data_IF_275686537712
#
_entry.id   IF_275686537712
#
_cell.length_a   1.000
_cell.length_b   1.000
_cell.length_c   1.000
_cell.angle_alpha   90.00
_cell.angle_beta   90.00
_cell.angle_gamma   90.00
#
_symmetry.space_group_name_H-M   'P 1'
#
loop_
_entity.id
_entity.type
_entity.pdbx_description
1 polymer ?
#
# COMPACT_ATOMS: atom_id res chain seq x y z
N UNK A 1 5.46 -9.39 -26.11
CA UNK A 1 4.54 -8.16 -26.05
C UNK A 1 4.77 -7.42 -24.59
N UNK A 2 5.03 -6.23 -25.09
CA UNK A 2 4.80 -5.60 -23.95
C UNK A 2 3.05 -5.56 -23.45
N UNK A 3 3.58 -5.85 -22.03
CA UNK A 3 2.27 -5.55 -21.40
C UNK A 3 2.34 -4.25 -20.65
N UNK A 4 1.42 -3.44 -20.88
CA UNK A 4 1.12 -1.74 -20.40
C UNK A 4 1.40 -1.93 -18.81
N UNK A 5 1.90 -1.15 -18.30
CA UNK A 5 1.70 -0.86 -17.05
C UNK A 5 0.67 -1.06 -16.15
N UNK A 6 -0.57 -0.71 -16.47
CA UNK A 6 -1.71 -0.59 -16.04
C UNK A 6 -2.06 -2.02 -15.97
N UNK A 7 -1.99 -2.87 -17.36
CA UNK A 7 -1.83 -4.39 -16.60
C UNK A 7 -1.14 -5.05 -15.90
N UNK A 8 -0.08 -4.47 -15.70
CA UNK A 8 1.10 -5.10 -15.00
C UNK A 8 0.56 -5.14 -13.16
N UNK A 9 -0.01 -3.64 -13.23
CA UNK A 9 -0.72 -2.87 -12.34
C UNK A 9 -2.28 -3.98 -11.75
N UNK A 10 -2.73 -4.02 -12.58
CA UNK A 10 -3.99 -4.77 -12.40
C UNK A 10 -3.38 -6.47 -12.40
N UNK A 11 -2.81 -7.23 -12.87
CA UNK A 11 -2.11 -8.45 -12.80
C UNK A 11 -1.67 -8.78 -11.46
N UNK A 12 -0.69 -8.01 -11.08
CA UNK A 12 -0.09 -7.87 -9.33
C UNK A 12 -1.09 -8.07 -8.66
N UNK A 13 -2.37 -7.21 -8.72
CA UNK A 13 -3.04 -7.12 -7.58
C UNK A 13 -4.14 -8.18 -7.42
N UNK A 14 -4.23 -8.95 -8.91
CA UNK A 14 -5.20 -10.42 -9.21
C UNK A 14 -4.10 -10.83 -8.86
N UNK A 15 -3.17 -11.02 -8.27
CA UNK A 15 -2.11 -12.11 -7.71
C UNK A 15 -2.09 -12.30 -6.94
N UNK A 16 -2.68 -11.17 -6.14
CA UNK A 16 -2.09 -11.05 -4.90
C UNK A 16 -3.79 -11.36 -3.78
N UNK A 17 -4.65 -11.12 -4.62
CA UNK A 17 -5.54 -11.67 -4.23
C UNK A 17 -6.35 -12.95 -4.80
N UNK A 18 -5.81 -13.84 -5.42
CA UNK A 18 -5.30 -15.43 -5.26
C UNK A 18 -4.02 -15.65 -4.81
N UNK A 19 -3.37 -15.31 -3.85
CA UNK A 19 -2.46 -15.72 -2.99
C UNK A 19 -3.61 -15.65 -1.96
N UNK A 20 -4.19 -14.41 -1.22
CA UNK A 20 -4.86 -14.27 -0.27
C UNK A 20 -5.57 -15.53 -0.03
N UNK A 21 -6.43 -15.67 -1.19
CA UNK A 21 -7.60 -16.90 -1.09
C UNK A 21 -7.54 -17.82 -1.08
N UNK A 22 -6.22 -18.06 -1.40
CA UNK A 22 -5.18 -19.75 -1.16
C UNK A 22 -4.76 -19.70 0.91
N UNK A 23 -4.07 -18.64 0.89
CA UNK A 23 -3.74 -17.91 2.68
C UNK A 23 -5.55 -18.83 3.24
N UNK A 24 -6.31 -17.97 2.93
CA UNK A 24 -7.59 -18.09 3.56
C UNK A 24 -8.09 -19.53 3.83
N UNK A 25 -7.44 -20.61 2.76
CA UNK A 25 -8.23 -21.88 3.02
C UNK A 25 -7.47 -22.82 4.19
N UNK A 26 -6.27 -22.36 3.95
CA UNK A 26 -5.14 -23.05 4.72
C UNK A 26 -5.30 -23.06 6.54
N UNK A 27 -5.44 -24.91 6.94
CA UNK A 27 -5.64 -25.29 8.07
C UNK A 27 -4.78 -25.26 8.97
N UNK A 28 -4.80 -24.86 9.98
CA UNK A 28 -3.96 -24.92 11.04
C UNK A 28 -3.58 -25.94 11.67
N UNK A 29 -4.57 -27.16 11.64
CA UNK A 29 -4.62 -28.51 12.05
C UNK A 29 -2.97 -28.95 12.31
N UNK A 30 -2.56 -29.20 10.56
CA UNK A 30 -0.89 -29.81 10.60
C UNK A 30 0.56 -29.48 10.96
N UNK A 31 -0.02 -27.68 11.57
CA UNK A 31 0.81 -27.04 11.76
C UNK A 31 1.42 -27.36 13.79
N UNK A 32 2.47 -27.23 13.78
CA UNK A 32 2.84 -26.94 15.18
C UNK A 32 2.65 -25.79 15.83
N UNK A 33 2.81 -25.80 17.02
CA UNK A 33 2.98 -24.32 17.81
C UNK A 33 3.65 -23.44 17.33
N UNK A 34 5.07 -23.51 17.29
CA UNK A 34 6.03 -22.81 17.14
C UNK A 34 5.97 -22.64 15.24
N UNK A 35 5.30 -23.33 14.22
CA UNK A 35 4.56 -23.22 12.88
C UNK A 35 4.11 -22.35 12.97
N UNK A 36 2.70 -22.59 13.82
CA UNK A 36 1.39 -21.49 13.78
C UNK A 36 2.08 -20.19 14.18
N UNK A 37 2.86 -19.48 15.26
CA UNK A 37 3.82 -18.49 15.11
C UNK A 37 4.25 -17.99 14.21
N UNK A 38 5.19 -18.40 13.47
CA UNK A 38 5.81 -18.14 12.27
C UNK A 38 4.70 -17.48 11.45
N UNK A 39 3.73 -18.63 11.61
CA UNK A 39 2.70 -18.07 9.95
C UNK A 39 2.05 -16.56 10.20
N UNK A 40 1.79 -16.39 11.83
CA UNK A 40 1.56 -15.27 12.32
C UNK A 40 2.43 -14.42 12.08
N UNK A 41 3.79 -14.30 12.29
CA UNK A 41 5.01 -13.46 12.19
C UNK A 41 4.79 -12.94 10.11
N UNK A 42 4.68 -14.06 9.68
CA UNK A 42 4.10 -13.71 8.15
C UNK A 42 3.32 -12.77 7.86
N UNK A 43 2.33 -12.86 8.22
CA UNK A 43 0.95 -11.66 8.28
C UNK A 43 1.35 -11.24 8.46
N UNK A 44 2.43 -10.57 10.11
CA UNK A 44 2.18 -9.65 10.07
C UNK A 44 3.20 -8.73 9.54
N UNK A 45 4.71 -9.28 9.13
CA UNK A 45 5.60 -8.82 8.31
C UNK A 45 4.58 -8.42 6.54
N UNK A 46 4.00 -8.80 6.12
CA UNK A 46 3.23 -8.81 4.98
C UNK A 46 2.02 -6.85 5.55
N UNK A 47 1.49 -7.38 6.56
CA UNK A 47 0.80 -5.79 6.62
C UNK A 47 1.69 -4.85 6.98
N UNK A 48 2.88 -4.74 7.22
CA UNK A 48 3.70 -3.74 7.54
C UNK A 48 4.34 -3.12 6.23
N UNK A 49 3.93 -4.27 5.56
CA UNK A 49 4.53 -3.49 3.93
C UNK A 49 3.90 -3.30 3.54
N UNK A 50 2.35 -3.48 3.21
CA UNK A 50 1.30 -2.96 2.92
C UNK A 50 1.00 -1.69 2.48
N UNK A 51 1.18 -0.62 3.49
CA UNK A 51 1.09 1.04 3.10
C UNK A 51 2.47 1.76 2.09
N UNK A 52 3.25 0.81 1.89
CA UNK A 52 4.39 0.92 1.13
C UNK A 52 3.82 1.18 -0.54
N UNK A 53 2.84 -0.46 -0.47
CA UNK A 53 2.27 -0.16 -2.12
C UNK A 53 1.18 0.42 -2.34
N UNK A 54 0.47 1.06 -0.81
CA UNK A 54 -0.41 2.30 -1.30
C UNK A 54 -0.31 3.60 -1.17
N UNK A 55 1.59 4.01 -1.12
CA UNK A 55 2.42 4.96 -1.16
C UNK A 55 2.19 6.02 -2.81
N UNK A 56 2.78 5.12 -3.98
CA UNK A 56 2.46 5.07 -5.16
C UNK A 56 1.03 6.07 -5.34
N UNK A 57 -0.28 5.23 -5.07
CA UNK A 57 -1.39 5.89 -5.32
C UNK A 57 -2.06 7.15 -4.99
N UNK A 58 -1.35 6.90 -3.36
CA UNK A 58 -1.91 7.87 -2.55
C UNK A 58 -1.54 9.28 -3.68
N UNK A 59 -0.17 9.33 -3.64
CA UNK A 59 0.29 10.68 -4.13
C UNK A 59 -0.02 10.66 -5.49
N UNK A 60 -0.19 9.83 -6.12
CA UNK A 60 -1.05 10.14 -7.58
C UNK A 60 -1.95 11.21 -7.76
N UNK A 61 -2.55 10.70 -6.55
CA UNK A 61 -4.30 10.90 -6.38
C UNK A 61 -3.64 12.47 -5.87
N UNK A 62 -3.50 12.82 -4.87
CA UNK A 62 -2.89 14.25 -4.45
C UNK A 62 -2.59 15.27 -5.31
N UNK A 63 -1.65 14.50 -6.03
CA UNK A 63 -0.75 15.46 -6.73
C UNK A 63 -1.22 15.59 -8.46
N UNK A 64 -2.19 15.00 -8.54
CA UNK A 64 -2.75 14.51 -10.08
C UNK A 64 -3.99 14.80 -10.32
N UNK A 65 -4.82 15.24 -8.92
CA UNK A 65 -6.32 15.01 -9.19
C UNK A 65 -6.91 16.33 -8.34
N UNK A 66 -7.64 16.96 -9.22
CA UNK A 66 -8.73 17.79 -8.62
C UNK A 66 -9.64 17.17 -7.80
N UNK A 67 -10.49 18.40 -6.93
CA UNK A 67 -11.42 17.87 -5.87
C UNK A 67 -12.54 17.54 -6.85
N UNK A 68 -13.04 17.90 -8.29
CA UNK A 68 -13.75 17.82 -9.28
C UNK A 68 -13.82 16.28 -9.39
N UNK A 69 -12.95 15.75 -10.17
CA UNK A 69 -12.66 14.44 -10.05
C UNK A 69 -12.60 13.20 -8.85
N UNK A 70 -12.46 13.90 -7.83
CA UNK A 70 -12.60 13.06 -6.71
C UNK A 70 -14.17 12.96 -5.50
N UNK A 71 -14.73 14.36 -6.19
CA UNK A 71 -16.28 14.25 -6.00
C UNK A 71 -16.00 15.22 -4.06
N UNK A 72 -14.73 15.63 -4.24
CA UNK A 72 -14.41 16.70 -2.58
C UNK A 72 -13.01 16.19 -2.68
N UNK A 73 -12.63 16.90 -1.22
CA UNK A 73 -10.80 17.35 -0.76
C UNK A 73 -11.20 15.63 -0.68
N UNK A 74 -9.66 15.45 -1.03
CA UNK A 74 -8.67 14.08 -0.95
C UNK A 74 -8.84 13.01 0.70
N UNK A 75 -8.68 13.56 1.59
CA UNK A 75 -9.18 13.36 2.41
C UNK A 75 -10.33 12.60 2.93
N UNK A 76 -11.37 13.26 2.20
CA UNK A 76 -13.08 13.06 2.86
C UNK A 76 -13.13 11.88 1.61
N UNK A 77 -12.78 11.88 0.59
CA UNK A 77 -12.99 11.30 -0.59
C UNK A 77 -12.12 9.83 -0.60
N UNK A 78 -11.08 10.01 0.57
CA UNK A 78 -10.59 8.22 0.68
C UNK A 78 -11.39 7.82 1.78
N UNK A 79 -11.70 9.05 2.30
CA UNK A 79 -12.19 7.98 3.91
C UNK A 79 -13.96 7.32 3.61
N UNK A 80 -14.27 8.57 2.53
CA UNK A 80 -15.66 7.69 1.64
C UNK A 80 -15.27 6.24 1.17
N UNK A 81 -14.41 6.32 0.42
CA UNK A 81 -14.23 5.47 -0.42
C UNK A 81 -13.50 3.96 0.04
N UNK A 82 -12.89 3.93 0.82
CA UNK A 82 -11.92 3.34 1.45
C UNK A 82 -12.85 2.74 3.18
N UNK A 83 -13.38 3.27 3.48
CA UNK A 83 -14.69 2.83 3.90
C UNK A 83 -13.17 2.82 5.59
N UNK A 84 -13.17 4.43 5.85
CA UNK A 84 -12.40 4.76 7.09
C UNK A 84 -12.51 6.05 7.24
N UNK A 85 -11.54 6.17 8.69
CA UNK A 85 -12.01 7.94 8.96
C UNK A 85 -11.25 8.53 8.42
N UNK A 86 -11.93 10.54 8.86
CA UNK A 86 -11.07 10.89 7.98
C UNK A 86 -9.52 11.18 8.26
N UNK A 87 -9.47 10.96 9.59
CA UNK A 87 -8.27 11.25 10.56
C UNK A 87 -7.14 10.29 9.87
N UNK A 88 -7.55 9.05 9.58
CA UNK A 88 -6.62 7.71 9.39
C UNK A 88 -6.65 8.23 8.20
N UNK A 89 -7.61 8.81 6.75
CA UNK A 89 -6.88 9.27 5.71
C UNK A 89 -6.14 10.28 5.54
N UNK A 90 -6.39 11.45 5.88
CA UNK A 90 -5.16 12.13 6.54
C UNK A 90 -4.21 11.64 6.90
N UNK A 91 -3.88 10.78 7.81
CA UNK A 91 -2.75 10.18 8.40
C UNK A 91 -2.16 9.00 7.20
N UNK A 92 -2.56 8.84 6.22
CA UNK A 92 -2.38 7.67 5.06
C UNK A 92 -1.58 8.66 3.98
N UNK A 93 -2.33 10.26 3.64
CA UNK A 93 -1.72 10.68 3.55
C UNK A 93 -0.68 11.32 3.49
N UNK A 94 -0.32 11.75 4.53
CA UNK A 94 0.68 12.49 5.06
C UNK A 94 2.16 11.15 5.28
N UNK A 95 1.80 10.37 5.12
CA UNK A 95 2.55 8.51 5.37
C UNK A 95 2.82 8.90 3.94
N UNK A 96 2.12 8.72 3.04
CA UNK A 96 2.60 8.42 1.75
C UNK A 96 3.03 9.70 1.04
N UNK A 97 3.22 11.11 1.80
CA UNK A 97 4.11 12.38 1.68
C UNK A 97 5.77 12.10 1.75
N UNK A 98 5.42 11.60 2.84
CA UNK A 98 6.99 11.17 3.71
C UNK A 98 7.29 10.18 3.23
N UNK A 99 6.97 8.76 2.70
CA UNK A 99 7.87 7.51 2.89
C UNK A 99 7.65 7.27 1.20
N UNK A 100 6.83 7.77 0.48
CA UNK A 100 6.23 7.33 -0.80
C UNK A 100 7.05 8.23 -2.11
N UNK A 101 7.10 7.56 -3.04
CA UNK A 101 7.71 7.97 -3.74
C UNK A 101 7.62 9.43 -4.85
N UNK A 102 8.09 10.32 -4.73
CA UNK A 102 7.88 11.59 -5.51
C UNK A 102 7.93 12.26 -6.58
N UNK A 103 7.84 12.50 -7.52
CA UNK A 103 8.03 13.39 -8.37
C UNK A 103 8.60 14.22 -8.69
N UNK A 104 9.01 15.55 -9.84
CA UNK A 104 9.49 16.71 -10.20
C UNK A 104 8.51 17.03 -10.61
N UNK A 105 7.90 18.44 -11.06
CA UNK A 105 7.22 18.78 -11.52
C UNK A 105 7.03 18.63 -13.58
N UNK A 106 8.24 17.97 -13.82
CA UNK A 106 8.28 17.59 -15.33
C UNK A 106 8.07 15.96 -14.83
N UNK A 107 7.86 15.60 -14.19
CA UNK A 107 7.49 13.69 -13.32
C UNK A 107 8.51 13.28 -13.46
N UNK A 108 9.71 13.41 -12.91
CA UNK A 108 11.00 12.82 -12.96
C UNK A 108 10.42 11.89 -11.57
N UNK A 109 11.14 10.66 -11.29
CA UNK A 109 11.32 10.13 -10.02
C UNK A 109 11.83 10.90 -9.45
N UNK A 110 11.59 11.17 -8.05
CA UNK A 110 12.17 11.74 -6.88
C UNK A 110 12.44 10.38 -5.67
N UNK A 111 13.48 10.42 -4.60
CA UNK A 111 13.57 9.49 -3.95
C UNK A 111 12.87 10.04 -2.84
N UNK A 112 11.81 9.27 -1.76
CA UNK A 112 10.97 9.49 -0.72
C UNK A 112 12.01 10.50 0.30
N UNK A 113 10.79 11.64 0.45
CA UNK A 113 11.63 12.23 2.01
C UNK A 113 12.53 11.59 3.25
N UNK A 114 11.94 10.38 3.74
CA UNK A 114 12.43 10.01 4.72
C UNK A 114 13.07 8.63 4.06
N UNK A 115 14.18 8.19 3.07
CA UNK A 115 14.39 7.43 2.51
C UNK A 115 14.90 6.18 3.37
N UNK A 116 15.64 6.60 4.12
CA UNK A 116 16.01 4.97 5.12
C UNK A 116 14.71 4.36 5.81
N UNK A 117 13.92 5.01 6.12
CA UNK A 117 12.36 4.67 6.96
C UNK A 117 11.78 4.33 5.48
N UNK A 118 11.37 5.06 4.92
CA UNK A 118 11.21 4.46 3.33
C UNK A 118 11.28 2.81 3.08
N UNK A 119 12.72 2.39 2.99
CA UNK A 119 13.57 1.60 2.46
C UNK A 119 12.97 0.46 3.31
N UNK A 120 12.70 1.05 4.97
CA UNK A 120 12.43 -0.03 5.69
C UNK A 120 11.72 -0.29 5.86
N UNK A 121 10.50 0.51 5.58
CA UNK A 121 9.19 -0.06 5.63
C UNK A 121 8.62 -1.01 4.28
N UNK A 122 9.53 -0.63 3.59
CA UNK A 122 9.06 -2.22 2.44
C UNK A 122 9.38 -2.99 2.65
N UNK A 123 11.02 -3.15 3.39
CA UNK A 123 11.39 -4.57 3.89
C UNK A 123 10.99 -5.04 5.14
N UNK A 124 9.71 -4.43 5.79
CA UNK A 124 9.04 -5.08 7.45
C UNK A 124 10.30 -4.73 8.22
N UNK A 125 10.93 -3.58 8.40
CA UNK A 125 12.37 -3.89 9.26
C UNK A 125 12.12 -2.71 10.83
N UNK A 126 10.46 -1.74 10.46
CA UNK A 126 10.14 -1.10 11.16
C UNK A 126 9.14 -1.62 12.38
N UNK A 127 9.22 -1.46 13.50
CA UNK A 127 8.03 -1.93 14.32
C UNK A 127 6.59 -1.72 13.91
#
# INVERSE_FOLDING_TARGET
MYSSSREEAVAAFDNLDTALNRVLKVSPDDLTIPECLAMLQRCEKIRRRLPAAEHPFINKLADQTDQTELGGKLPFALAERLHISRGEASRRIHEAADLGPRRTLTGQPLPPLLTATAAAQRLSLLP
#
